data_IF_212963062275
#
_entry.id   IF_212963062275
#
_cell.length_a   1.000
_cell.length_b   1.000
_cell.length_c   1.000
_cell.angle_alpha   90.00
_cell.angle_beta   90.00
_cell.angle_gamma   90.00
#
_symmetry.space_group_name_H-M   'P 1'
#
loop_
_entity.id
_entity.type
_entity.pdbx_description
1 polymer ?
#
# COMPACT_ATOMS: atom_id res chain seq x y z
N UNK A 1 12.42 -67.77 -37.14
CA UNK A 1 11.08 -67.44 -36.80
C UNK A 1 11.05 -65.60 -35.91
N UNK A 2 10.47 -64.82 -36.53
CA UNK A 2 11.04 -63.42 -36.29
C UNK A 2 10.42 -63.54 -34.71
N UNK A 3 10.78 -62.62 -33.84
CA UNK A 3 10.54 -61.94 -32.62
C UNK A 3 10.79 -60.15 -32.79
N UNK A 4 9.64 -59.67 -32.65
CA UNK A 4 9.57 -58.11 -32.51
C UNK A 4 9.51 -57.95 -31.07
N UNK A 5 10.34 -57.28 -31.00
CA UNK A 5 9.71 -55.85 -30.09
C UNK A 5 8.72 -54.69 -30.13
N UNK A 6 8.09 -54.50 -29.24
CA UNK A 6 7.27 -52.84 -29.01
C UNK A 6 7.70 -52.60 -28.53
N UNK A 7 8.08 -51.07 -28.67
CA UNK A 7 8.75 -50.08 -28.35
C UNK A 7 7.10 -49.29 -28.29
N UNK A 8 6.42 -49.19 -27.23
CA UNK A 8 4.75 -48.48 -26.64
C UNK A 8 5.30 -47.17 -26.49
N UNK A 9 5.87 -46.13 -27.23
CA UNK A 9 5.97 -44.65 -27.78
C UNK A 9 4.57 -44.25 -26.98
N UNK A 10 3.78 -43.79 -26.35
CA UNK A 10 2.60 -43.21 -25.74
C UNK A 10 2.64 -41.77 -24.91
N UNK A 11 2.85 -40.71 -25.91
CA UNK A 11 3.01 -39.23 -25.44
C UNK A 11 1.95 -39.12 -24.09
N UNK A 12 2.37 -38.75 -22.86
CA UNK A 12 1.65 -38.32 -21.80
C UNK A 12 2.41 -36.94 -22.14
N UNK A 13 1.42 -36.02 -23.18
CA UNK A 13 0.99 -34.97 -23.34
C UNK A 13 0.92 -34.24 -22.20
N UNK A 14 2.17 -33.39 -21.86
CA UNK A 14 2.01 -32.48 -20.28
C UNK A 14 1.34 -31.28 -20.73
N UNK A 15 -0.12 -32.36 -20.43
CA UNK A 15 -1.29 -30.94 -19.47
C UNK A 15 -1.15 -30.33 -18.49
N UNK A 16 -0.47 -30.62 -17.73
CA UNK A 16 -0.06 -29.77 -16.48
C UNK A 16 0.27 -28.89 -16.63
N UNK A 17 1.60 -28.65 -17.04
CA UNK A 17 2.44 -27.70 -16.80
C UNK A 17 1.59 -26.53 -18.09
N UNK A 18 0.77 -26.89 -19.13
CA UNK A 18 0.47 -25.83 -20.11
C UNK A 18 -0.74 -25.23 -18.92
N UNK A 19 -1.50 -26.26 -18.32
CA UNK A 19 -2.71 -25.95 -17.95
C UNK A 19 -2.40 -24.41 -16.41
N UNK A 20 -1.28 -25.02 -15.57
CA UNK A 20 -0.72 -24.24 -14.69
C UNK A 20 -0.08 -23.01 -14.97
N UNK A 21 0.01 -22.69 -16.87
CA UNK A 21 1.08 -21.24 -17.07
C UNK A 21 -0.39 -20.80 -17.18
N UNK A 22 -1.56 -21.14 -18.26
CA UNK A 22 -2.63 -20.68 -18.76
C UNK A 22 -3.51 -19.61 -17.23
N UNK A 23 -3.48 -20.23 -16.15
CA UNK A 23 -3.63 -20.01 -15.03
C UNK A 23 -3.48 -18.83 -14.19
N UNK A 24 -1.98 -18.88 -14.50
CA UNK A 24 -1.09 -17.62 -13.45
C UNK A 24 -1.13 -17.05 -14.51
N UNK A 25 -0.96 -16.66 -15.81
CA UNK A 25 -1.20 -16.03 -16.81
C UNK A 25 -2.52 -15.20 -16.43
N UNK A 26 -3.52 -15.88 -16.33
CA UNK A 26 -5.01 -15.12 -16.10
C UNK A 26 -5.35 -14.12 -15.00
N UNK A 27 -4.37 -15.15 -13.89
CA UNK A 27 -4.19 -14.38 -12.54
C UNK A 27 -3.47 -12.56 -12.96
N UNK A 28 -2.39 -13.28 -13.19
CA UNK A 28 -1.46 -11.70 -13.42
C UNK A 28 -2.39 -10.76 -14.53
N UNK A 29 -2.99 -11.01 -14.88
CA UNK A 29 -3.98 -10.03 -16.28
C UNK A 29 -5.11 -9.48 -14.81
N UNK A 30 -5.69 -10.51 -14.28
CA UNK A 30 -6.89 -9.97 -13.16
C UNK A 30 -5.81 -8.89 -12.07
N UNK A 31 -4.73 -9.03 -11.98
CA UNK A 31 -4.21 -8.41 -10.59
C UNK A 31 -3.65 -7.20 -11.37
N UNK A 32 -3.55 -6.94 -12.79
CA UNK A 32 -2.94 -5.88 -12.78
C UNK A 32 -4.44 -5.26 -13.80
N UNK A 33 -5.55 -5.75 -14.10
CA UNK A 33 -6.65 -5.19 -14.12
C UNK A 33 -6.86 -4.49 -12.96
N UNK A 34 -7.54 -4.60 -11.79
CA UNK A 34 -7.37 -4.64 -10.65
C UNK A 34 -6.51 -3.42 -10.36
N UNK A 35 -5.12 -3.23 -10.18
CA UNK A 35 -4.05 -2.33 -9.99
C UNK A 35 -4.49 -1.27 -10.98
N UNK A 36 -4.65 -1.38 -12.23
CA UNK A 36 -4.67 -0.18 -13.10
C UNK A 36 -6.33 0.59 -13.04
N UNK A 37 -6.97 0.34 -11.83
CA UNK A 37 -7.98 1.30 -11.23
C UNK A 37 -7.75 2.13 -10.46
N UNK A 38 -8.36 3.19 -10.77
CA UNK A 38 -7.88 4.73 -9.85
C UNK A 38 -8.72 4.68 -8.54
N UNK A 39 -8.51 5.27 -7.33
CA UNK A 39 -9.18 5.08 -6.06
C UNK A 39 -10.58 5.70 -6.45
N UNK A 40 -11.57 5.94 -5.45
CA UNK A 40 -12.82 6.44 -5.41
C UNK A 40 -12.69 7.26 -4.57
N UNK A 41 -13.78 8.20 -4.73
CA UNK A 41 -13.64 9.72 -3.85
C UNK A 41 -13.74 9.10 -2.56
N UNK A 42 -14.37 8.21 -2.05
CA UNK A 42 -14.32 7.53 -0.46
C UNK A 42 -13.06 7.40 -0.07
N UNK A 43 -11.40 7.29 -0.94
CA UNK A 43 -10.31 6.68 -0.26
C UNK A 43 -9.43 7.72 -0.35
N UNK A 44 -10.51 9.19 -0.46
CA UNK A 44 -9.35 10.77 -0.83
C UNK A 44 -9.58 11.41 0.38
N UNK A 45 -8.71 12.21 0.68
CA UNK A 45 -8.55 13.19 1.85
C UNK A 45 -7.91 13.96 1.32
N UNK A 46 -8.29 15.56 1.99
CA UNK A 46 -7.55 16.75 2.11
C UNK A 46 -7.00 17.30 3.01
N UNK A 47 -5.83 18.06 2.87
CA UNK A 47 -5.12 18.82 3.99
C UNK A 47 -4.79 19.86 3.51
N UNK A 48 -4.79 21.49 4.27
CA UNK A 48 -4.43 22.65 4.11
C UNK A 48 -2.93 22.48 3.48
N UNK A 49 -2.84 22.94 2.58
CA UNK A 49 -1.44 23.18 2.08
C UNK A 49 -0.63 24.04 3.21
N UNK A 50 1.32 23.73 3.32
CA UNK A 50 1.97 24.85 3.44
C UNK A 50 1.97 26.11 3.52
N UNK A 51 2.26 27.16 4.45
CA UNK A 51 2.04 28.29 4.08
C UNK A 51 0.59 28.63 3.55
N UNK A 52 -0.34 28.14 3.26
CA UNK A 52 -1.82 28.29 3.01
C UNK A 52 -1.90 28.02 1.55
N UNK A 53 -0.61 27.40 0.75
CA UNK A 53 -0.92 27.06 -0.09
C UNK A 53 -2.36 25.89 -0.73
N UNK A 54 -2.08 25.24 -1.96
CA UNK A 54 -3.22 24.40 -2.53
C UNK A 54 -3.55 23.23 -1.20
N UNK A 55 -4.42 22.39 -1.21
CA UNK A 55 -4.81 21.41 -0.40
C UNK A 55 -3.88 20.04 -0.67
N UNK A 56 -3.65 19.82 -0.54
CA UNK A 56 -2.71 18.64 -0.30
C UNK A 56 -3.93 17.27 -0.30
N UNK A 57 -3.87 16.23 -1.36
CA UNK A 57 -4.92 15.50 -1.57
C UNK A 57 -3.91 14.06 -1.45
N UNK A 58 -4.27 13.31 -0.08
CA UNK A 58 -4.03 11.97 0.56
C UNK A 58 -5.25 11.00 0.34
N UNK A 59 -3.50 9.42 0.50
CA UNK A 59 -5.19 8.65 1.15
C UNK A 59 -4.58 8.28 2.66
N UNK A 60 -5.20 7.62 3.61
CA UNK A 60 -5.16 7.72 5.06
C UNK A 60 -4.87 6.48 4.92
N UNK A 61 -3.72 5.94 5.63
CA UNK A 61 -2.36 4.77 5.90
C UNK A 61 -3.44 3.61 6.43
N UNK A 62 -4.54 3.84 6.84
CA UNK A 62 -5.75 2.20 6.94
C UNK A 62 -6.32 2.21 5.88
N UNK A 63 -6.54 2.96 4.75
CA UNK A 63 -7.10 2.58 3.85
C UNK A 63 -6.51 1.76 2.90
N UNK A 64 -4.76 2.24 2.37
CA UNK A 64 -4.21 1.50 1.52
C UNK A 64 -3.69 0.04 1.99
N UNK A 65 -3.63 -0.18 3.23
CA UNK A 65 -3.53 -1.04 3.90
C UNK A 65 -5.00 -2.16 3.57
N UNK A 66 -5.64 -1.85 3.70
CA UNK A 66 -7.06 -2.58 3.44
C UNK A 66 -7.21 -2.69 2.17
N UNK A 67 -6.74 -1.72 0.87
CA UNK A 67 -6.51 -1.89 0.01
C UNK A 67 -5.54 -3.24 -0.72
N UNK A 68 -4.33 -2.90 0.07
CA UNK A 68 -3.35 -3.79 -0.34
C UNK A 68 -3.46 -5.84 -0.19
N UNK A 69 -4.61 -5.52 1.16
CA UNK A 69 -5.14 -6.76 1.74
C UNK A 69 -6.27 -7.29 0.65
N UNK A 70 -7.20 -6.89 0.05
CA UNK A 70 -8.25 -6.54 -1.07
C UNK A 70 -7.48 -7.22 -2.01
N UNK A 71 -6.35 -6.36 -2.70
CA UNK A 71 -5.24 -6.55 -4.36
C UNK A 71 -4.56 -7.90 -3.70
N UNK A 72 -4.16 -8.40 -3.02
CA UNK A 72 -2.64 -9.27 -2.86
C UNK A 72 -3.46 -11.01 -1.71
N UNK A 73 -4.13 -10.05 -1.07
CA UNK A 73 -4.63 -11.35 0.40
C UNK A 73 -3.72 -10.97 1.43
N UNK A 74 -4.39 -11.44 2.68
CA UNK A 74 -3.12 -10.44 3.53
C UNK A 74 -2.19 -11.55 4.07
N UNK A 75 -1.92 -12.56 3.24
CA UNK A 75 -0.39 -13.55 3.37
C UNK A 75 -0.26 -13.03 1.89
N UNK A 76 -0.52 -12.46 0.66
CA UNK A 76 -0.17 -12.47 -0.34
C UNK A 76 1.11 -11.17 -0.66
N UNK A 77 1.36 -10.21 0.59
CA UNK A 77 2.38 -9.13 0.82
C UNK A 77 2.94 -8.89 2.19
N UNK A 78 3.98 -8.46 2.01
CA UNK A 78 4.10 -7.89 3.56
C UNK A 78 5.00 -6.93 3.58
N UNK A 79 5.42 -5.98 4.95
CA UNK A 79 6.10 -4.96 4.97
C UNK A 79 6.84 -5.41 5.97
N UNK A 80 8.56 -4.39 5.36
CA UNK A 80 9.57 -4.54 6.76
C UNK A 80 10.34 -3.27 6.67
N UNK A 81 10.30 -2.83 8.10
CA UNK A 81 11.26 -1.71 7.87
C UNK A 81 12.79 -1.97 8.06
N UNK A 82 13.56 -1.46 6.97
CA UNK A 82 14.80 -1.90 6.45
C UNK A 82 15.59 -0.87 7.32
N UNK A 83 15.59 0.42 7.38
CA UNK A 83 16.23 1.25 8.06
C UNK A 83 15.05 2.32 8.97
N UNK A 84 15.73 2.90 10.11
CA UNK A 84 14.80 4.11 10.43
C UNK A 84 16.34 4.97 10.84
N UNK A 85 16.09 6.43 10.50
CA UNK A 85 17.08 6.95 10.96
C UNK A 85 16.77 8.20 11.58
N UNK A 86 17.39 9.10 12.87
CA UNK A 86 16.86 10.18 13.30
C UNK A 86 17.77 11.22 12.99
N UNK A 87 17.26 12.32 11.82
CA UNK A 87 17.55 13.49 10.91
C UNK A 87 18.18 14.16 11.67
N UNK A 88 17.32 14.74 12.70
CA UNK A 88 17.55 15.89 13.78
C UNK A 88 16.52 15.67 15.10
N UNK A 89 17.07 16.75 16.08
CA UNK A 89 16.40 16.45 17.24
C UNK A 89 16.65 17.77 17.73
N UNK A 90 15.94 18.61 17.19
CA UNK A 90 16.51 20.36 17.48
C UNK A 90 15.64 20.72 19.26
N UNK A 91 15.90 21.58 19.97
CA UNK A 91 15.77 22.31 21.24
C UNK A 91 15.78 23.79 20.57
N UNK A 92 14.65 23.78 21.19
CA UNK A 92 14.47 26.19 20.92
C UNK A 92 14.41 26.40 22.39
N UNK A 93 15.76 26.93 23.09
CA UNK A 93 16.11 27.33 24.10
C UNK A 93 15.31 28.35 24.91
N UNK A 94 14.55 29.33 24.01
CA UNK A 94 14.07 29.68 24.40
C UNK A 94 12.22 29.46 25.13
N UNK A 95 11.90 28.74 24.04
CA UNK A 95 10.55 28.11 23.77
C UNK A 95 10.38 26.70 24.30
N UNK A 96 11.66 26.49 24.85
CA UNK A 96 11.80 24.30 25.21
C UNK A 96 10.63 23.53 24.20
N UNK A 97 10.58 24.04 23.59
CA UNK A 97 10.29 23.07 22.08
C UNK A 97 10.93 22.65 20.95
N UNK A 98 10.26 21.54 20.53
CA UNK A 98 11.30 20.38 20.17
C UNK A 98 10.53 20.23 18.56
N UNK A 99 11.37 20.17 17.82
CA UNK A 99 11.45 19.76 16.30
C UNK A 99 12.12 18.68 16.02
N UNK A 100 11.53 17.77 15.45
CA UNK A 100 12.14 16.21 15.32
C UNK A 100 11.62 15.72 13.66
N UNK A 101 12.91 15.61 13.04
CA UNK A 101 12.96 14.77 11.47
C UNK A 101 13.25 13.38 11.61
N UNK A 102 12.55 12.79 11.33
CA UNK A 102 12.70 11.36 11.34
C UNK A 102 12.51 10.59 9.66
N UNK A 103 13.48 9.63 8.81
CA UNK A 103 13.02 8.93 7.66
C UNK A 103 13.23 7.50 8.26
N UNK A 104 12.52 6.38 7.08
CA UNK A 104 12.23 5.21 7.19
C UNK A 104 12.60 4.75 6.25
N UNK A 105 12.89 3.32 5.58
CA UNK A 105 12.77 2.72 4.78
C UNK A 105 12.42 1.48 4.52
N UNK A 106 11.28 1.95 3.60
CA UNK A 106 10.40 0.25 4.10
C UNK A 106 10.71 -0.71 3.04
N UNK A 107 10.53 -2.06 2.67
CA UNK A 107 10.33 -2.82 1.68
C UNK A 107 8.96 -3.45 1.72
N UNK A 108 8.26 -3.50 0.67
CA UNK A 108 7.22 -4.45 0.76
C UNK A 108 7.22 -5.14 -0.03
N UNK A 109 7.13 -6.52 0.08
CA UNK A 109 7.24 -8.07 -0.95
C UNK A 109 5.92 -8.42 -1.04
N UNK A 110 5.92 -8.91 -1.69
CA UNK A 110 4.77 -9.84 -2.51
C UNK A 110 5.36 -11.63 -2.58
N UNK A 111 4.48 -12.36 -2.20
CA UNK A 111 4.49 -13.88 -2.20
C UNK A 111 5.50 -13.83 -2.87
N UNK A 112 5.45 -13.78 -4.36
CA UNK A 112 6.29 -14.49 -5.54
C UNK A 112 7.51 -13.84 -5.51
N UNK A 113 7.64 -13.05 -4.46
CA UNK A 113 9.23 -12.16 -4.55
C UNK A 113 9.55 -10.70 -4.83
N UNK A 114 8.66 -10.16 -5.36
CA UNK A 114 8.51 -9.03 -6.49
C UNK A 114 8.56 -7.94 -4.64
N UNK A 115 9.31 -6.64 -4.69
CA UNK A 115 9.13 -6.52 -4.03
C UNK A 115 9.57 -5.00 -4.56
N UNK A 116 9.43 -3.90 -4.20
CA UNK A 116 9.54 -2.53 -3.98
C UNK A 116 9.98 -1.95 -2.98
N UNK A 117 11.13 -1.04 -2.67
CA UNK A 117 11.11 0.26 -1.35
C UNK A 117 11.24 1.42 -1.98
N UNK A 118 11.02 2.35 -0.70
CA UNK A 118 10.83 3.74 -0.75
C UNK A 118 10.95 4.29 0.49
N UNK A 119 11.27 5.54 0.71
CA UNK A 119 11.47 6.54 2.04
C UNK A 119 10.34 6.71 2.36
N UNK A 120 10.17 7.10 3.26
CA UNK A 120 9.28 7.83 4.31
C UNK A 120 9.53 9.19 5.20
N UNK A 121 8.96 9.57 5.41
CA UNK A 121 9.17 11.07 6.64
C UNK A 121 8.16 11.03 7.28
N UNK A 122 8.54 11.43 8.99
CA UNK A 122 8.05 12.24 9.87
C UNK A 122 8.61 13.03 10.31
N UNK A 123 7.80 14.03 10.37
CA UNK A 123 8.08 15.84 10.91
C UNK A 123 7.11 16.18 11.93
N UNK A 124 7.85 16.70 13.29
CA UNK A 124 7.01 17.53 14.30
C UNK A 124 7.67 18.28 14.34
N UNK A 125 7.28 19.57 14.44
CA UNK A 125 7.80 20.99 14.97
C UNK A 125 6.82 21.48 15.81
N UNK A 126 7.86 22.05 16.88
CA UNK A 126 6.87 22.89 18.21
C UNK A 126 6.21 22.10 19.02
N UNK A 127 6.99 20.85 19.48
CA UNK A 127 6.33 19.83 20.30
C UNK A 127 6.41 20.22 21.38
N UNK A 128 5.80 20.12 22.85
CA UNK A 128 6.20 20.84 24.00
C UNK A 128 6.81 19.05 24.80
N UNK A 129 7.01 18.18 23.88
CA UNK A 129 7.27 16.98 24.11
C UNK A 129 8.68 16.28 23.48
N UNK A 130 9.76 16.36 23.69
CA UNK A 130 10.60 15.07 22.78
C UNK A 130 10.23 13.56 22.76
N UNK A 131 9.70 13.06 23.91
CA UNK A 131 9.27 11.66 23.59
C UNK A 131 8.04 11.42 22.85
N UNK A 132 7.18 12.80 22.66
CA UNK A 132 5.52 12.70 21.98
C UNK A 132 6.01 12.94 20.63
N UNK A 133 6.67 13.81 20.16
CA UNK A 133 7.66 14.34 19.21
C UNK A 133 8.12 12.26 18.24
N UNK A 134 9.11 12.07 19.40
CA UNK A 134 9.85 10.88 18.20
C UNK A 134 9.14 9.98 18.33
N UNK A 135 7.67 9.40 19.18
CA UNK A 135 6.97 8.80 19.11
C UNK A 135 6.03 9.26 17.48
N UNK A 136 5.65 10.13 17.25
CA UNK A 136 4.27 10.43 16.12
C UNK A 136 6.00 10.84 15.06
N UNK A 137 6.69 11.07 14.70
CA UNK A 137 7.83 11.16 13.74
C UNK A 137 8.03 9.77 13.43
N UNK A 138 8.17 8.42 14.55
CA UNK A 138 8.68 7.05 14.16
C UNK A 138 7.27 6.43 13.38
N UNK A 139 5.99 7.21 13.91
CA UNK A 139 5.00 6.20 13.41
C UNK A 139 4.69 6.46 12.16
N UNK A 140 4.40 7.96 11.91
CA UNK A 140 4.83 8.70 11.03
C UNK A 140 5.32 8.50 9.73
N UNK A 141 6.65 8.51 9.79
CA UNK A 141 7.99 8.37 8.60
C UNK A 141 7.38 6.63 8.07
N UNK A 142 7.24 5.55 8.87
CA UNK A 142 7.07 3.58 8.68
C UNK A 142 5.55 4.14 7.73
N UNK A 143 4.80 5.10 8.34
CA UNK A 143 3.28 5.18 7.94
C UNK A 143 3.48 5.84 6.28
N UNK A 144 4.47 6.72 6.26
CA UNK A 144 4.50 7.07 4.84
C UNK A 144 5.17 6.18 3.95
N UNK A 145 6.22 5.86 4.57
CA UNK A 145 7.01 5.12 3.36
C UNK A 145 6.47 3.30 3.43
N UNK A 146 5.39 2.79 4.06
CA UNK A 146 4.65 2.00 3.58
C UNK A 146 3.47 2.25 2.26
N UNK A 147 3.05 3.61 2.44
CA UNK A 147 2.17 4.18 1.58
C UNK A 147 2.75 4.26 0.14
N UNK A 148 4.23 5.29 0.06
CA UNK A 148 4.97 4.94 -0.80
C UNK A 148 5.97 4.18 -1.58
N UNK A 149 6.15 2.83 -1.04
CA UNK A 149 6.38 1.74 -1.43
C UNK A 149 5.22 1.14 -2.31
N UNK A 150 4.14 0.77 -1.24
CA UNK A 150 3.00 0.01 -1.94
C UNK A 150 2.24 1.00 -3.44
N UNK A 151 2.15 2.32 -3.53
CA UNK A 151 2.32 2.94 -4.76
C UNK A 151 2.63 2.46 -5.82
N UNK A 152 3.99 1.89 -5.97
CA UNK A 152 4.69 1.18 -7.35
C UNK A 152 4.37 0.42 -8.11
N UNK A 153 3.15 -0.69 -7.26
CA UNK A 153 2.44 -1.43 -7.58
C UNK A 153 1.17 -0.95 -8.79
N UNK A 154 0.60 0.28 -8.13
CA UNK A 154 -0.67 0.27 -9.31
C UNK A 154 -1.05 1.78 -9.06
N UNK A 155 -2.12 2.05 -9.58
CA UNK A 155 -3.37 3.10 -9.73
C UNK A 155 -3.69 3.28 -7.92
N UNK A 156 -4.28 2.04 -7.87
CA UNK A 156 -5.56 1.34 -7.23
C UNK A 156 -4.89 1.53 -5.60
N UNK A 157 -3.65 1.77 -5.72
CA UNK A 157 -2.57 1.31 -4.23
C UNK A 157 -1.84 3.04 -4.09
N UNK A 158 -2.50 3.92 -5.09
CA UNK A 158 -2.17 5.37 -4.68
C UNK A 158 -1.12 6.06 -5.31
N UNK A 159 -0.74 5.69 -6.54
CA UNK A 159 -0.42 6.41 -7.47
C UNK A 159 -1.33 7.27 -8.21
N UNK A 160 -2.51 6.48 -8.45
CA UNK A 160 -3.47 8.08 -9.40
C UNK A 160 -3.04 9.41 -8.61
N UNK A 161 -3.02 9.54 -7.06
CA UNK A 161 -2.85 10.61 -6.70
C UNK A 161 -2.11 11.67 -6.83
N UNK A 162 -0.40 11.13 -7.79
CA UNK A 162 0.21 11.94 -8.13
C UNK A 162 -0.22 12.43 -9.39
N UNK A 163 -1.26 11.63 -10.19
CA UNK A 163 -1.70 12.58 -11.24
C UNK A 163 -2.41 13.72 -11.25
N UNK A 164 -2.13 15.12 -11.36
CA UNK A 164 -2.96 16.48 -10.96
C UNK A 164 -4.37 16.18 -11.59
N UNK A 165 -4.41 15.94 -12.82
CA UNK A 165 -5.78 16.47 -13.61
C UNK A 165 -6.42 15.47 -12.85
N UNK A 166 -6.18 14.14 -12.49
CA UNK A 166 -7.44 13.37 -11.10
C UNK A 166 -7.17 13.38 -10.38
N UNK A 167 -6.74 14.19 -9.67
CA UNK A 167 -6.92 14.71 -8.16
C UNK A 167 -7.78 15.97 -7.96
N UNK A 168 -7.68 16.63 -9.55
CA UNK A 168 -8.64 17.75 -9.60
C UNK A 168 -9.94 17.59 -9.71
N UNK A 169 -10.60 16.25 -10.26
CA UNK A 169 -11.70 15.83 -10.79
C UNK A 169 -12.66 14.86 -9.71
N UNK A 170 -11.73 14.06 -9.11
CA UNK A 170 -12.10 13.09 -8.20
C UNK A 170 -12.92 13.50 -6.93
N UNK A 171 -11.97 14.91 -6.29
CA UNK A 171 -12.57 15.64 -5.43
C UNK A 171 -13.47 16.19 -5.22
N UNK A 172 -14.05 16.59 -6.60
CA UNK A 172 -15.43 17.00 -7.37
C UNK A 172 -16.72 15.75 -7.14
N UNK A 173 -16.12 14.70 -6.82
CA UNK A 173 -16.91 13.36 -6.96
C UNK A 173 -17.74 13.42 -5.40
N UNK A 174 -19.04 13.29 -5.52
CA UNK A 174 -19.97 12.86 -4.14
C UNK A 174 -19.64 11.33 -3.54
N UNK A 175 -18.75 10.97 -2.57
CA UNK A 175 -18.68 9.93 -1.94
C UNK A 175 -20.00 9.46 -1.49
N UNK A 176 -20.31 8.28 -2.08
CA UNK A 176 -21.21 7.28 -1.69
C UNK A 176 -21.04 7.22 0.27
N UNK A 177 -22.43 7.63 0.60
CA UNK A 177 -22.33 7.11 1.96
C UNK A 177 -22.07 6.01 2.81
N UNK A 178 -21.62 6.40 3.68
CA UNK A 178 -20.49 5.00 4.23
C UNK A 178 -21.81 4.23 5.11
N UNK A 179 -21.57 2.96 4.54
CA UNK A 179 -22.77 1.94 5.12
C UNK A 179 -21.87 1.58 6.17
N UNK A 180 -22.60 1.47 7.28
CA UNK A 180 -22.23 0.84 8.31
C UNK A 180 -22.60 -0.46 8.18
N UNK A 181 -22.02 -1.72 8.43
CA UNK A 181 -22.72 -3.19 8.55
C UNK A 181 -22.99 -3.23 9.64
N UNK A 182 -25.00 -3.35 9.63
CA UNK A 182 -26.09 -3.63 10.47
C UNK A 182 -25.54 -5.09 10.55
N UNK A 183 -24.95 -5.37 11.53
CA UNK A 183 -25.07 -7.17 11.38
C UNK A 183 -24.09 -7.72 12.53
N UNK A 184 -23.66 -7.18 13.41
CA UNK A 184 -22.77 -8.32 14.51
C UNK A 184 -23.14 -8.32 15.57
N UNK A 185 -24.26 -7.95 15.86
CA UNK A 185 -24.86 -8.36 17.14
C UNK A 185 -26.01 -9.25 16.56
N UNK A 186 -25.82 -9.70 15.74
CA UNK A 186 -26.72 -11.07 15.06
C UNK A 186 -26.65 -12.48 15.31
N UNK A 187 -25.31 -12.61 15.68
CA UNK A 187 -24.57 -13.70 15.59
C UNK A 187 -24.15 -14.92 16.48
N UNK A 188 -24.71 -13.84 17.74
CA UNK A 188 -24.42 -14.74 18.80
C UNK A 188 -25.72 -14.50 19.61
N UNK A 189 -26.52 -14.61 19.36
CA UNK A 189 -27.95 -14.77 19.70
C UNK A 189 -28.82 -15.85 19.09
N UNK A 190 -28.12 -17.66 19.78
CA UNK A 190 -28.97 -18.73 19.51
C UNK A 190 -27.79 -19.67 20.60
#
# INVERSE_FOLDING_TARGET
MHGTFPAQSSFFHDTTLVDLSDESAKKIATLQAKLNKRLGPEYISQRPGPGGGPKLTYAEGWKIINLANEVFGFNGWSSQVISMHTDFIDCNEQSQRFSVGITAIVRVTLRDGVYHEDVGYGLLENSKSKGAALDKCKKEAVTDAVKRTLRNFGNLLGNCLYDKSYTQEVVKMKAPPVRFPTGIYDMFSD
#
